data_IF_833190482290
#
_entry.id   IF_833190482290
#
_cell.length_a   1.000
_cell.length_b   1.000
_cell.length_c   1.000
_cell.angle_alpha   90.00
_cell.angle_beta   90.00
_cell.angle_gamma   90.00
#
_symmetry.space_group_name_H-M   'P 1'
#
loop_
_entity.id
_entity.type
_entity.pdbx_description
1 polymer ?
#
# COMPACT_ATOMS: atom_id res chain seq x y z
N UNK A 1 19.57 -37.83 19.44
CA UNK A 1 18.05 -38.55 18.58
C UNK A 1 17.74 -36.76 17.95
N UNK A 2 17.84 -36.26 17.00
CA UNK A 2 17.42 -34.76 17.46
C UNK A 2 16.25 -35.01 16.01
N UNK A 3 15.47 -33.93 16.00
CA UNK A 3 14.30 -34.03 14.99
C UNK A 3 14.97 -32.99 14.00
N UNK A 4 14.67 -33.89 13.03
CA UNK A 4 15.00 -33.20 11.28
C UNK A 4 13.77 -32.15 10.93
N UNK A 5 13.61 -31.47 11.48
CA UNK A 5 12.26 -30.62 10.38
C UNK A 5 13.12 -29.59 10.04
N UNK A 6 14.12 -29.26 9.04
CA UNK A 6 14.12 -28.37 8.23
C UNK A 6 13.60 -27.82 6.76
N UNK A 7 12.83 -26.60 7.29
CA UNK A 7 11.93 -26.19 6.18
C UNK A 7 12.13 -26.14 4.89
N UNK A 8 11.82 -26.79 4.15
CA UNK A 8 12.08 -26.70 2.43
C UNK A 8 13.08 -25.23 1.79
N UNK A 9 13.99 -25.04 1.53
CA UNK A 9 14.26 -23.81 0.83
C UNK A 9 13.19 -22.98 -0.10
N UNK A 10 12.70 -23.95 -0.89
CA UNK A 10 12.01 -23.86 -2.46
C UNK A 10 10.89 -23.85 -2.02
N UNK A 11 9.92 -23.84 -0.69
CA UNK A 11 8.74 -23.72 -0.37
C UNK A 11 8.68 -22.54 0.35
N UNK A 12 9.67 -22.25 0.77
CA UNK A 12 9.57 -21.04 1.78
C UNK A 12 9.56 -19.60 0.39
N UNK A 13 10.14 -19.57 -0.25
CA UNK A 13 10.26 -19.00 -1.52
C UNK A 13 8.82 -18.99 -2.18
N UNK A 14 8.32 -19.99 -2.44
CA UNK A 14 6.84 -19.83 -3.03
C UNK A 14 5.67 -19.12 -2.24
N UNK A 15 5.74 -19.37 -1.39
CA UNK A 15 4.81 -18.31 -0.09
C UNK A 15 4.94 -17.18 -0.27
N UNK A 16 6.38 -16.36 -0.04
CA UNK A 16 6.73 -15.13 0.21
C UNK A 16 6.76 -14.76 -1.63
N UNK A 17 6.45 -15.09 -2.45
CA UNK A 17 7.08 -14.34 -3.76
C UNK A 17 5.41 -14.34 -4.20
N UNK A 18 4.46 -15.51 -3.81
CA UNK A 18 2.88 -15.27 -4.30
C UNK A 18 2.25 -13.82 -4.37
N UNK A 19 2.42 -12.79 -3.31
CA UNK A 19 2.46 -11.45 -3.30
C UNK A 19 3.40 -10.82 -4.79
N UNK A 20 4.28 -10.78 -4.81
CA UNK A 20 5.17 -10.53 -5.80
C UNK A 20 5.10 -10.66 -7.02
N UNK A 21 5.10 -12.09 -7.39
CA UNK A 21 4.37 -12.41 -8.80
C UNK A 21 3.33 -12.53 -9.17
N UNK A 22 2.44 -12.29 -8.34
CA UNK A 22 1.14 -11.61 -8.48
C UNK A 22 1.13 -9.82 -8.80
N UNK A 23 1.45 -9.53 -7.95
CA UNK A 23 1.97 -7.93 -8.35
C UNK A 23 2.72 -7.74 -9.54
N UNK A 24 3.58 -8.82 -9.94
CA UNK A 24 4.35 -8.96 -11.02
C UNK A 24 2.95 -9.66 -12.49
N UNK A 25 2.75 -10.34 -12.11
CA UNK A 25 1.48 -10.48 -13.27
C UNK A 25 0.19 -9.39 -13.72
N UNK A 26 0.07 -9.03 -12.08
CA UNK A 26 -0.83 -7.55 -12.49
C UNK A 26 -0.02 -6.41 -13.06
N UNK A 27 1.01 -6.31 -12.70
CA UNK A 27 2.01 -5.51 -13.27
C UNK A 27 1.81 -6.01 -14.94
N UNK A 28 1.97 -7.00 -15.20
CA UNK A 28 2.04 -7.12 -16.92
C UNK A 28 0.75 -7.06 -17.79
N UNK A 29 -0.43 -7.13 -16.81
CA UNK A 29 -1.83 -7.23 -17.41
C UNK A 29 -1.71 -5.55 -17.66
N UNK A 30 -1.64 -4.77 -17.42
CA UNK A 30 -1.99 -3.13 -17.15
C UNK A 30 -0.91 -2.60 -18.12
N UNK A 31 0.44 -3.68 -18.40
CA UNK A 31 1.52 -2.63 -19.56
C UNK A 31 0.80 -2.36 -20.59
N UNK A 32 -0.26 -3.46 -21.14
CA UNK A 32 -1.47 -3.41 -22.32
C UNK A 32 -2.54 -1.89 -22.63
N UNK A 33 -2.18 -1.33 -21.16
CA UNK A 33 -3.24 -0.37 -21.42
C UNK A 33 -2.99 0.96 -20.81
N UNK A 34 -1.43 1.45 -20.86
CA UNK A 34 -1.10 2.48 -20.98
C UNK A 34 -1.44 3.64 -19.62
N UNK A 35 -0.18 3.54 -18.73
CA UNK A 35 -0.12 3.99 -17.25
C UNK A 35 0.81 3.37 -16.20
N UNK A 36 2.01 4.00 -16.62
CA UNK A 36 3.44 3.33 -15.48
C UNK A 36 2.72 4.00 -14.19
N UNK A 37 2.08 4.88 -13.99
CA UNK A 37 1.87 5.97 -12.91
C UNK A 37 1.42 5.07 -11.58
N UNK A 38 0.83 3.93 -11.23
CA UNK A 38 -0.14 2.98 -10.41
C UNK A 38 0.81 2.04 -9.20
N UNK A 39 1.91 1.80 -9.92
CA UNK A 39 3.07 1.35 -9.15
C UNK A 39 2.95 1.32 -7.84
N UNK A 40 2.99 0.34 -7.01
CA UNK A 40 3.03 0.35 -5.42
C UNK A 40 2.61 0.97 -4.33
N UNK A 41 2.06 0.71 -3.20
CA UNK A 41 1.64 1.46 -2.18
C UNK A 41 0.87 2.51 -2.44
N UNK A 42 -0.02 1.94 -3.26
CA UNK A 42 -1.46 2.85 -4.03
C UNK A 42 -2.41 1.89 -3.78
N UNK A 43 -3.81 3.19 -3.49
CA UNK A 43 -5.18 2.33 -2.92
C UNK A 43 -5.96 1.52 -3.76
N UNK A 44 -5.60 1.98 -5.12
CA UNK A 44 -5.91 0.71 -6.03
C UNK A 44 -5.41 -0.88 -5.97
N UNK A 45 -4.15 -0.36 -6.03
CA UNK A 45 -3.48 -1.87 -5.36
C UNK A 45 -4.39 -3.14 -4.41
N UNK A 46 -4.57 -2.14 -3.23
CA UNK A 46 -4.94 -2.91 -2.32
C UNK A 46 -5.99 -3.18 -2.09
N UNK A 47 -7.03 -2.63 -3.35
CA UNK A 47 -8.73 -2.62 -3.36
C UNK A 47 -8.19 -3.95 -4.71
N UNK A 48 -7.67 -3.95 -5.63
CA UNK A 48 -7.24 -5.44 -6.43
C UNK A 48 -6.82 -6.37 -5.70
N UNK A 49 -5.82 -6.49 -4.36
CA UNK A 49 -5.22 -7.63 -3.84
C UNK A 49 -6.61 -8.15 -3.37
N UNK A 50 -7.94 -7.08 -2.04
CA UNK A 50 -8.78 -7.27 -1.29
C UNK A 50 -9.96 -8.64 -2.64
N UNK A 51 -9.91 -8.04 -3.91
CA UNK A 51 -10.31 -9.05 -4.58
C UNK A 51 -10.13 -10.08 -4.98
N UNK A 52 -8.92 -10.33 -5.11
CA UNK A 52 -8.26 -11.58 -5.19
C UNK A 52 -8.27 -12.81 -3.87
N UNK A 53 -8.55 -12.25 -2.63
CA UNK A 53 -9.00 -12.81 -1.63
C UNK A 53 -7.67 -12.55 -0.89
N UNK A 54 -6.43 -11.93 -1.13
CA UNK A 54 -5.01 -12.02 -0.94
C UNK A 54 -4.93 -10.62 0.39
N UNK A 55 -5.23 -11.02 1.52
CA UNK A 55 -4.87 -9.92 2.29
C UNK A 55 -3.60 -8.65 2.67
N UNK A 56 -3.85 -7.66 2.01
CA UNK A 56 -2.87 -6.55 1.62
C UNK A 56 -2.04 -6.03 2.81
N UNK A 57 -0.68 -7.06 3.73
CA UNK A 57 -0.05 -5.84 4.89
C UNK A 57 0.57 -4.89 4.41
N UNK A 58 0.28 -4.38 3.69
CA UNK A 58 1.44 -3.04 3.08
C UNK A 58 0.03 -1.32 3.78
N UNK A 59 1.15 -1.09 4.54
CA UNK A 59 0.48 0.17 5.39
C UNK A 59 0.20 1.19 4.63
N UNK A 60 -1.16 2.01 5.26
CA UNK A 60 -1.38 2.92 4.19
C UNK A 60 -0.37 4.23 5.36
N UNK A 61 0.34 4.92 4.28
CA UNK A 61 0.88 6.34 4.72
C UNK A 61 -0.27 7.13 4.90
N UNK A 62 -0.40 7.15 6.48
CA UNK A 62 -2.02 8.05 6.61
C UNK A 62 -1.52 9.46 7.19
N UNK A 63 -1.76 10.80 6.24
CA UNK A 63 -1.55 11.74 6.39
C UNK A 63 -2.91 12.70 7.16
N UNK A 64 -4.01 12.05 7.34
CA UNK A 64 -5.07 12.66 7.32
C UNK A 64 -5.33 13.86 8.90
N UNK A 65 -4.50 13.56 9.64
CA UNK A 65 -4.02 14.49 10.82
C UNK A 65 -2.95 15.30 10.24
N UNK A 66 -2.77 15.59 9.46
CA UNK A 66 -1.62 16.70 9.00
C UNK A 66 -2.40 17.87 8.89
N UNK A 67 -2.89 18.57 9.36
CA UNK A 67 -4.30 19.55 9.67
C UNK A 67 -4.03 21.10 9.95
N UNK A 68 -2.51 21.24 10.33
CA UNK A 68 -1.86 22.33 10.85
C UNK A 68 -2.94 22.82 12.23
N UNK A 69 -3.52 22.07 13.04
CA UNK A 69 -4.59 22.55 14.19
C UNK A 69 -6.14 22.44 13.58
N UNK A 70 -6.26 22.40 12.61
CA UNK A 70 -7.49 22.39 12.25
C UNK A 70 -8.13 21.10 12.24
N UNK A 71 -9.88 20.80 12.00
CA UNK A 71 -9.94 19.46 12.04
C UNK A 71 -9.75 18.76 10.88
N UNK A 72 -9.77 17.32 11.46
CA UNK A 72 -9.17 16.47 10.47
C UNK A 72 -10.59 15.20 9.92
N UNK A 73 -10.39 14.79 9.47
CA UNK A 73 -11.58 13.71 8.89
C UNK A 73 -12.07 12.95 9.68
N UNK A 74 -11.69 12.56 10.68
CA UNK A 74 -12.41 12.12 11.89
C UNK A 74 -13.35 12.79 12.69
N UNK A 75 -13.76 14.12 12.31
CA UNK A 75 -14.62 15.17 12.90
C UNK A 75 -15.55 14.90 11.75
N UNK A 76 -15.91 14.20 10.56
CA UNK A 76 -16.75 14.36 9.53
C UNK A 76 -17.59 12.68 9.36
N UNK A 77 -18.43 12.29 9.58
CA UNK A 77 -19.04 11.47 9.23
C UNK A 77 -19.50 11.06 7.90
N UNK A 78 -18.97 9.74 7.00
CA UNK A 78 -19.55 9.51 5.66
C UNK A 78 -20.63 8.65 5.69
N UNK A 79 -21.71 9.03 4.91
CA UNK A 79 -22.91 8.69 4.48
C UNK A 79 -22.47 7.51 3.66
N UNK A 80 -22.27 5.83 3.39
CA UNK A 80 -22.11 5.44 2.17
C UNK A 80 -23.45 4.90 1.65
N UNK A 81 -24.30 5.37 1.91
CA UNK A 81 -25.84 5.22 1.27
C UNK A 81 -26.00 6.52 0.60
N UNK A 82 -26.05 7.43 0.83
CA UNK A 82 -26.36 9.06 0.20
C UNK A 82 -24.84 9.77 -0.43
N UNK A 83 -23.60 8.52 -0.21
CA UNK A 83 -22.40 9.44 -0.32
C UNK A 83 -21.87 10.77 -0.47
N UNK A 84 -22.49 11.13 0.74
CA UNK A 84 -22.16 12.10 1.03
C UNK A 84 -21.12 11.75 2.59
N UNK A 85 -21.11 13.39 3.04
CA UNK A 85 -20.13 13.40 4.60
C UNK A 85 -21.16 14.41 5.39
N UNK A 86 -21.02 14.18 7.00
CA UNK A 86 -21.81 15.07 7.74
C UNK A 86 -20.82 15.65 8.59
N UNK A 87 -20.96 17.33 8.44
CA UNK A 87 -20.09 17.94 9.39
C UNK A 87 -20.73 17.70 11.23
N UNK A 88 -19.91 18.43 11.92
CA UNK A 88 -20.30 18.02 13.37
C UNK A 88 -21.64 18.80 13.84
N UNK A 89 -21.86 20.22 12.92
CA UNK A 89 -23.86 20.75 12.97
C UNK A 89 -24.41 20.17 12.17
N UNK A 90 -23.77 18.67 11.64
CA UNK A 90 -25.18 18.31 11.09
C UNK A 90 -25.47 18.63 9.93
N UNK A 91 -24.46 19.16 8.75
CA UNK A 91 -24.88 19.89 7.46
C UNK A 91 -24.47 18.99 6.90
N UNK A 92 -24.97 18.75 5.48
CA UNK A 92 -24.82 17.35 4.65
C UNK A 92 -23.72 17.94 3.51
N UNK A 93 -22.96 17.80 3.13
CA UNK A 93 -21.48 17.78 2.28
C UNK A 93 -21.75 16.92 1.00
N UNK A 94 -22.68 17.50 0.13
CA UNK A 94 -22.71 15.83 -0.77
C UNK A 94 -21.35 16.07 -2.05
N UNK A 95 -21.33 15.05 -2.74
CA UNK A 95 -20.20 14.52 -3.78
C UNK A 95 -20.39 16.14 -4.55
N UNK A 96 -19.57 16.85 -4.99
CA UNK A 96 -19.48 17.83 -5.89
C UNK A 96 -18.48 17.93 -7.21
N UNK A 97 -17.49 17.05 -6.73
CA UNK A 97 -16.20 16.95 -8.06
C UNK A 97 -16.06 15.57 -7.64
N UNK A 98 -15.49 15.12 -8.79
CA UNK A 98 -14.49 13.44 -9.41
C UNK A 98 -13.38 13.95 -10.18
N UNK A 99 -11.79 13.65 -9.27
CA UNK A 99 -10.85 13.69 -10.26
C UNK A 99 -10.76 12.03 -10.43
N UNK A 100 -10.95 11.78 -11.58
CA UNK A 100 -10.49 10.31 -12.48
C UNK A 100 -8.98 10.14 -12.41
N UNK A 101 -8.20 10.55 -12.99
CA UNK A 101 -6.64 10.63 -12.84
C UNK A 101 -6.20 10.15 -11.61
N UNK A 102 -6.84 11.07 -10.59
CA UNK A 102 -6.01 11.24 -8.70
C UNK A 102 -6.92 9.96 -8.31
N UNK A 103 -8.25 9.28 -8.61
CA UNK A 103 -9.49 8.61 -8.11
C UNK A 103 -9.60 9.26 -6.89
N UNK A 104 -9.99 10.50 -6.60
CA UNK A 104 -10.50 11.48 -6.09
C UNK A 104 -11.78 11.96 -6.01
N UNK A 105 -12.75 11.91 -5.11
CA UNK A 105 -13.98 12.16 -4.60
C UNK A 105 -13.81 13.69 -3.99
N UNK A 106 -14.76 14.55 -4.07
CA UNK A 106 -14.46 15.95 -3.36
C UNK A 106 -16.10 16.48 -2.54
N UNK A 107 -16.28 16.46 -1.34
CA UNK A 107 -17.34 17.17 -0.71
C UNK A 107 -17.30 17.94 -0.32
N UNK A 108 -18.37 18.61 -0.30
CA UNK A 108 -18.12 20.12 -0.46
C UNK A 108 -19.07 20.70 0.49
N UNK A 109 -19.24 20.79 1.73
CA UNK A 109 -20.19 22.26 2.35
C UNK A 109 -20.92 23.27 1.93
N UNK A 110 -22.20 23.58 2.17
CA UNK A 110 -22.66 24.52 1.76
C UNK A 110 -21.67 25.70 2.40
N UNK A 111 -21.96 27.13 0.92
CA UNK A 111 -21.08 28.48 1.01
C UNK A 111 -22.12 28.91 2.47
N UNK A 112 -23.40 29.15 2.28
CA UNK A 112 -23.98 30.19 3.51
C UNK A 112 -24.02 29.38 4.91
N UNK A 113 -24.36 28.19 4.94
CA UNK A 113 -24.30 27.07 5.87
C UNK A 113 -23.34 27.26 6.61
N UNK A 114 -21.56 26.81 5.63
CA UNK A 114 -20.70 26.92 6.54
C UNK A 114 -20.04 28.50 6.58
N UNK A 115 -20.68 29.60 6.11
CA UNK A 115 -20.16 30.73 6.26
C UNK A 115 -20.58 31.66 7.28
N UNK A 116 -21.78 31.13 7.90
CA UNK A 116 -22.45 31.47 9.40
C UNK A 116 -21.93 30.61 10.89
N UNK A 117 -20.91 29.42 10.30
CA UNK A 117 -20.96 28.78 11.51
C UNK A 117 -19.97 29.24 12.38
N UNK A 118 -20.34 28.90 13.41
CA UNK A 118 -19.77 29.28 14.78
C UNK A 118 -18.04 28.25 14.87
N UNK A 119 -18.52 27.18 14.36
CA UNK A 119 -16.89 26.21 14.09
C UNK A 119 -15.78 26.42 12.96
N UNK A 120 -16.46 27.62 12.17
CA UNK A 120 -15.57 27.84 10.88
C UNK A 120 -14.35 28.12 11.07
N UNK A 121 -13.40 28.52 11.65
CA UNK A 121 -12.15 28.85 12.74
C UNK A 121 -11.37 27.67 12.40
N UNK A 122 -12.50 26.57 13.20
CA UNK A 122 -11.23 25.47 13.68
C UNK A 122 -11.63 24.25 12.30
N UNK A 123 -12.70 24.54 11.49
CA UNK A 123 -12.54 24.00 10.06
C UNK A 123 -11.73 24.26 9.27
N UNK A 124 -12.37 25.29 8.81
CA UNK A 124 -11.44 25.79 7.32
C UNK A 124 -10.86 27.20 7.36
N UNK A 125 -10.22 27.62 6.62
CA UNK A 125 -9.99 29.21 6.43
C UNK A 125 -10.51 29.30 5.15
N UNK A 126 -11.33 28.38 4.30
CA UNK A 126 -11.74 28.34 3.41
C UNK A 126 -13.35 29.23 3.28
N UNK A 127 -13.71 29.83 2.16
CA UNK A 127 -15.38 30.35 2.40
C UNK A 127 -16.41 29.08 2.54
N UNK A 128 -16.02 27.78 2.48
CA UNK A 128 -16.51 26.32 2.92
C UNK A 128 -15.51 25.61 3.02
N UNK A 129 -15.71 24.32 4.16
CA UNK A 129 -15.23 23.11 4.12
C UNK A 129 -15.81 22.24 2.96
N UNK A 130 -14.12 21.69 2.60
CA UNK A 130 -14.03 20.78 1.51
C UNK A 130 -13.68 19.29 2.06
N UNK A 131 -14.01 18.44 1.88
CA UNK A 131 -13.89 16.79 2.20
C UNK A 131 -13.49 16.01 1.12
N UNK A 132 -12.03 15.44 0.92
CA UNK A 132 -11.64 14.52 0.09
C UNK A 132 -11.55 13.16 0.43
N UNK A 133 -11.77 12.14 -0.63
CA UNK A 133 -11.73 10.89 -0.06
C UNK A 133 -11.63 10.14 -1.42
N UNK A 134 -10.44 9.04 -1.39
CA UNK A 134 -10.26 7.89 -2.21
C UNK A 134 -11.36 7.59 -2.81
N UNK A 135 -11.61 6.98 -4.32
CA UNK A 135 -12.71 5.80 -4.63
C UNK A 135 -12.26 4.61 -4.03
N UNK A 136 -10.84 4.52 -3.69
CA UNK A 136 -10.98 2.99 -2.81
C UNK A 136 -10.41 2.86 -1.16
N UNK A 137 -11.11 4.04 -0.50
CA UNK A 137 -10.87 4.12 0.71
C UNK A 137 -11.85 3.30 1.33
N UNK A 138 -12.72 2.67 1.16
CA UNK A 138 -12.73 1.07 1.81
C UNK A 138 -11.49 0.21 1.95
N UNK A 139 -10.97 -0.15 1.06
CA UNK A 139 -9.52 -0.84 0.53
C UNK A 139 -8.33 -0.16 2.00
N UNK A 140 -8.34 1.25 2.06
CA UNK A 140 -7.59 1.58 2.57
C UNK A 140 -7.71 1.17 4.29
N UNK A 141 -9.11 1.57 4.62
CA UNK A 141 -9.63 1.23 5.88
C UNK A 141 -9.45 -0.04 6.64
N UNK A 142 -9.99 -0.75 5.42
CA UNK A 142 -9.54 -2.35 5.65
C UNK A 142 -7.81 -2.80 6.19
N UNK A 143 -7.45 -1.69 5.69
CA UNK A 143 -5.73 -1.86 5.86
C UNK A 143 -5.36 -1.55 6.98
N UNK A 144 -5.83 -0.08 7.34
CA UNK A 144 -5.82 0.28 8.57
C UNK A 144 -6.48 -0.39 10.18
N UNK A 145 -7.26 -1.43 9.74
CA UNK A 145 -7.31 -2.20 10.53
C UNK A 145 -6.91 -3.28 11.38
N UNK A 146 -5.87 -3.98 9.38
CA UNK A 146 -5.52 -4.90 9.43
C UNK A 146 -3.77 -4.48 10.72
N UNK A 147 -3.53 -2.94 10.77
CA UNK A 147 -2.23 -2.39 11.03
C UNK A 147 -2.02 -3.39 12.25
N UNK A 148 -2.73 -3.40 13.31
CA UNK A 148 -2.34 -3.73 14.74
C UNK A 148 -2.95 -5.17 14.87
N UNK A 149 -2.72 -6.07 13.80
CA UNK A 149 -2.97 -7.65 14.08
C UNK A 149 -1.48 -7.91 13.91
N UNK A 150 -1.39 -9.28 14.67
CA UNK A 150 -0.27 -10.29 14.85
C UNK A 150 0.17 -10.73 13.08
N UNK A 151 -0.96 -11.06 12.49
CA UNK A 151 0.22 -11.50 11.41
C UNK A 151 0.67 -10.29 10.26
N UNK A 152 -0.04 -8.86 10.35
CA UNK A 152 0.68 -7.93 10.12
C UNK A 152 1.76 -8.06 10.39
N UNK A 153 1.99 -7.97 11.53
CA UNK A 153 3.14 -7.66 12.32
C UNK A 153 4.60 -9.22 11.75
N UNK A 154 4.05 -10.42 11.83
CA UNK A 154 4.91 -11.07 10.88
C UNK A 154 5.44 -10.64 9.65
N UNK A 155 3.97 -11.02 8.99
CA UNK A 155 4.38 -9.90 6.93
C UNK A 155 5.34 -8.92 7.33
N UNK A 156 4.91 -8.11 7.85
CA UNK A 156 6.46 -6.98 8.28
C UNK A 156 7.59 -7.47 8.66
N UNK A 157 7.89 -8.46 9.75
CA UNK A 157 9.19 -9.06 10.27
C UNK A 157 9.75 -9.76 8.40
N UNK A 158 9.15 -10.47 7.84
CA UNK A 158 9.58 -11.09 6.68
C UNK A 158 9.80 -10.71 5.75
N UNK A 159 9.05 -9.34 5.25
CA UNK A 159 9.30 -8.26 4.31
C UNK A 159 11.08 -7.86 5.02
N UNK A 160 10.84 -7.22 5.66
CA UNK A 160 12.59 -6.60 6.35
C UNK A 160 13.56 -7.53 6.34
N UNK A 161 13.59 -9.02 5.98
CA UNK A 161 13.87 -9.86 5.63
C UNK A 161 15.06 -9.85 4.36
N UNK A 162 13.47 -9.87 3.31
CA UNK A 162 13.09 -9.87 1.85
C UNK A 162 14.15 -8.86 1.64
N UNK A 163 13.78 -7.13 2.53
CA UNK A 163 14.29 -6.44 1.74
C UNK A 163 15.82 -5.86 1.82
N UNK A 164 16.27 -7.02 2.95
CA UNK A 164 17.56 -7.00 3.38
C UNK A 164 18.59 -7.94 2.67
N UNK A 165 17.91 -8.91 1.85
CA UNK A 165 18.44 -9.48 1.24
C UNK A 165 19.12 -8.90 -0.14
N UNK A 166 17.84 -8.22 -0.62
CA UNK A 166 17.94 -7.41 -2.15
C UNK A 166 19.00 -5.94 -2.19
N UNK A 167 18.85 -5.46 -0.56
CA UNK A 167 20.16 -4.81 -0.27
C UNK A 167 21.66 -5.34 0.09
N UNK A 168 21.68 -6.58 0.70
CA UNK A 168 22.64 -6.98 0.15
C UNK A 168 23.29 -7.26 -1.21
N UNK A 169 22.28 -8.27 -2.36
CA UNK A 169 22.69 -8.05 -3.66
C UNK A 169 22.76 -6.76 -4.52
N UNK A 170 22.48 -5.81 -4.24
CA UNK A 170 23.02 -4.54 -4.79
C UNK A 170 24.21 -4.11 -4.00
N UNK A 171 24.17 -3.98 -2.89
CA UNK A 171 25.27 -3.19 -2.46
C UNK A 171 27.00 -4.43 -2.58
N UNK A 172 26.63 -5.72 -2.27
CA UNK A 172 27.60 -6.36 -2.22
C UNK A 172 27.80 -7.42 -3.51
N UNK A 173 26.87 -7.53 -4.02
CA UNK A 173 27.06 -8.64 -5.19
C UNK A 173 27.39 -7.93 -6.39
N UNK A 174 27.03 -6.33 -6.29
CA UNK A 174 27.17 -5.37 -7.30
C UNK A 174 26.21 -5.34 -8.41
N UNK A 175 24.29 -5.92 -7.98
CA UNK A 175 23.48 -5.93 -9.09
C UNK A 175 23.06 -4.97 -8.55
N UNK A 176 23.31 -3.69 -9.82
CA UNK A 176 22.67 -2.29 -9.92
C UNK A 176 21.88 -2.41 -10.71
N UNK A 177 22.29 -3.09 -11.92
CA UNK A 177 21.39 -3.36 -13.43
C UNK A 177 21.07 -4.47 -13.66
N UNK A 178 20.53 -4.87 -14.79
CA UNK A 178 20.36 -6.55 -15.52
C UNK A 178 21.09 -5.84 -17.07
N UNK A 179 21.62 -7.14 -17.20
CA UNK A 179 22.74 -7.16 -18.37
C UNK A 179 21.36 -7.37 -19.63
N UNK A 180 20.92 -8.81 -19.17
CA UNK A 180 20.03 -9.53 -19.73
C UNK A 180 19.09 -8.25 -20.61
N UNK A 181 18.69 -8.46 -21.65
CA UNK A 181 17.00 -8.09 -21.70
C UNK A 181 15.73 -8.76 -21.69
N UNK A 182 14.57 -8.62 -21.33
CA UNK A 182 13.23 -9.27 -21.41
C UNK A 182 13.02 -9.84 -20.10
N UNK A 183 12.14 -10.28 -19.93
CA UNK A 183 11.80 -11.34 -18.41
C UNK A 183 12.61 -12.80 -18.43
N UNK A 184 13.08 -13.18 -19.31
CA UNK A 184 13.61 -14.06 -19.26
C UNK A 184 14.82 -13.91 -18.68
N UNK A 185 15.57 -13.81 -19.53
CA UNK A 185 17.21 -13.10 -18.97
C UNK A 185 17.14 -12.44 -17.44
N UNK A 186 15.66 -11.33 -17.56
CA UNK A 186 16.09 -10.81 -16.15
C UNK A 186 15.62 -11.77 -14.86
N UNK A 187 15.01 -13.06 -14.68
CA UNK A 187 14.98 -14.39 -14.41
C UNK A 187 15.98 -14.60 -14.60
N UNK A 188 17.21 -15.58 -15.07
CA UNK A 188 18.16 -15.55 -14.85
C UNK A 188 19.40 -14.98 -14.54
N UNK A 189 19.47 -13.75 -14.41
CA UNK A 189 20.29 -13.51 -13.49
C UNK A 189 19.91 -13.10 -12.31
N UNK A 190 18.62 -12.76 -11.94
CA UNK A 190 17.86 -13.34 -10.43
C UNK A 190 18.15 -14.19 -10.00
N UNK A 191 18.02 -15.52 -10.42
CA UNK A 191 18.40 -16.88 -10.29
C UNK A 191 19.81 -16.96 -9.68
N UNK A 192 20.58 -16.49 -10.72
CA UNK A 192 22.27 -16.84 -10.73
C UNK A 192 22.17 -16.04 -9.30
N UNK A 193 22.43 -14.69 -8.93
CA UNK A 193 22.44 -13.89 -7.97
C UNK A 193 21.88 -14.51 -6.80
N UNK A 194 20.74 -14.76 -6.96
CA UNK A 194 20.23 -15.35 -5.22
C UNK A 194 20.85 -16.55 -5.62
N UNK A 195 21.25 -17.45 -5.79
CA UNK A 195 22.21 -18.76 -5.88
C UNK A 195 23.41 -18.33 -5.15
N UNK A 196 23.87 -17.48 -5.63
CA UNK A 196 25.41 -16.85 -5.30
C UNK A 196 25.38 -16.66 -3.85
N UNK A 197 23.94 -15.72 -3.31
CA UNK A 197 23.75 -15.36 -2.22
C UNK A 197 23.44 -16.43 -1.24
N UNK A 198 22.53 -17.79 -1.62
CA UNK A 198 22.37 -18.84 -0.92
C UNK A 198 23.79 -19.53 -0.72
N UNK A 199 24.85 -19.93 -1.25
CA UNK A 199 25.89 -20.54 -1.28
C UNK A 199 27.08 -19.48 -0.01
N UNK A 200 26.78 -18.27 -0.42
CA UNK A 200 27.91 -17.49 0.40
C UNK A 200 26.94 -17.59 2.16
N UNK A 201 26.21 -18.03 2.42
CA UNK A 201 24.92 -17.77 3.43
C UNK A 201 25.29 -19.10 3.83
N UNK A 202 25.66 -20.17 3.05
CA UNK A 202 25.43 -22.04 3.92
C UNK A 202 27.23 -21.81 4.14
N UNK A 203 27.90 -21.26 3.17
CA UNK A 203 29.16 -21.28 3.52
C UNK A 203 29.93 -20.34 5.25
N UNK A 204 28.79 -19.46 5.65
CA UNK A 204 29.19 -18.89 7.05
C UNK A 204 28.26 -20.00 8.11
N UNK A 205 27.58 -21.24 7.65
CA UNK A 205 27.15 -21.59 8.43
C UNK A 205 27.63 -22.70 9.27
N UNK A 206 28.94 -22.94 8.38
CA UNK A 206 29.36 -24.14 8.91
C UNK A 206 30.52 -23.89 9.75
N UNK A 207 30.99 -24.45 10.82
CA UNK A 207 31.57 -23.88 11.82
C UNK A 207 33.19 -24.43 11.48
N UNK A 208 33.95 -23.31 11.47
CA UNK A 208 34.93 -23.75 11.67
C UNK A 208 35.90 -24.86 12.46
#
# INVERSE_FOLDING_TARGET
MYPRDIPDPVGAFAIMFRPSILLMSWSLRQTRRGSWRQMGHTAPARSWLLKCEVTPHVPVLDRQHQTKGKYDLSHFQYDSERDSYTCLEGHEMPLRRIRKEGRIKSYFAGKDTCGTSPIKKACTDAPFQTVTRHMDEEARQTVRELRDTASCDESRRRRKKVEMLFAHLKRHLGVKRLRLRGLKGANEEFLLAATAQNLKRLAKMVPC
#
